data_IF_457168702477
#
_entry.id   IF_457168702477
#
_cell.length_a   1.000
_cell.length_b   1.000
_cell.length_c   1.000
_cell.angle_alpha   90.00
_cell.angle_beta   90.00
_cell.angle_gamma   90.00
#
_symmetry.space_group_name_H-M   'P 1'
#
loop_
_entity.id
_entity.type
_entity.pdbx_description
1 polymer ?
#
# COMPACT_ATOMS: atom_id res chain seq x y z
N UNK A 1 9.14 -10.30 -12.75
CA UNK A 1 8.19 -11.35 -12.27
C UNK A 1 7.20 -10.59 -11.76
N UNK A 2 5.76 -11.33 -12.57
CA UNK A 2 4.40 -11.22 -12.04
C UNK A 2 4.29 -11.74 -10.43
N UNK A 3 4.15 -10.65 -9.58
CA UNK A 3 3.89 -11.68 -8.37
C UNK A 3 2.53 -11.46 -8.38
N UNK A 4 2.15 -13.05 -8.37
CA UNK A 4 0.84 -13.52 -8.60
C UNK A 4 -0.06 -13.38 -7.06
N UNK A 5 -1.05 -12.68 -6.75
CA UNK A 5 -1.75 -12.40 -5.73
C UNK A 5 -2.37 -13.46 -5.07
N UNK A 6 -1.84 -13.72 -3.98
CA UNK A 6 -2.03 -14.68 -2.64
C UNK A 6 -2.69 -13.80 -1.73
N UNK A 7 -4.18 -13.63 -1.10
CA UNK A 7 -4.47 -13.34 0.04
C UNK A 7 -3.87 -13.72 1.51
N UNK A 8 -3.43 -14.97 1.45
CA UNK A 8 -2.91 -15.08 2.59
C UNK A 8 -1.14 -15.19 2.63
N UNK A 9 -0.58 -15.25 1.74
CA UNK A 9 0.53 -14.49 1.80
C UNK A 9 0.72 -13.05 1.98
N UNK A 10 -0.01 -12.02 1.43
CA UNK A 10 -0.20 -11.04 1.60
C UNK A 10 -0.34 -10.60 3.19
N UNK A 11 -1.34 -10.87 3.33
CA UNK A 11 -1.88 -11.21 4.89
C UNK A 11 -0.91 -11.25 6.15
N UNK A 12 0.07 -12.22 5.63
CA UNK A 12 1.34 -12.57 6.63
C UNK A 12 2.80 -11.58 6.24
N UNK A 13 2.58 -10.74 5.52
CA UNK A 13 3.59 -10.02 5.02
C UNK A 13 3.83 -8.89 6.41
N UNK A 14 4.91 -8.51 7.40
CA UNK A 14 5.35 -7.50 8.11
C UNK A 14 5.34 -6.64 7.40
N UNK A 15 4.66 -5.50 8.47
CA UNK A 15 4.75 -4.16 7.73
C UNK A 15 5.11 -3.18 9.12
N UNK A 16 5.86 -2.19 8.78
CA UNK A 16 6.00 -1.29 9.39
C UNK A 16 5.98 0.30 9.14
N UNK A 17 6.16 1.00 10.23
CA UNK A 17 6.33 2.71 9.84
C UNK A 17 7.71 3.34 10.30
N UNK A 18 8.17 4.02 9.09
CA UNK A 18 9.27 4.98 9.71
C UNK A 18 8.73 6.29 9.86
N UNK A 19 8.83 6.23 11.22
CA UNK A 19 8.14 7.35 12.09
C UNK A 19 9.88 8.30 12.53
N UNK A 20 9.39 9.96 12.60
CA UNK A 20 10.91 10.20 12.70
C UNK A 20 10.18 12.19 11.93
N UNK A 21 10.66 13.17 12.91
CA UNK A 21 10.76 14.30 12.32
C UNK A 21 10.83 14.68 10.92
N UNK A 22 10.21 15.76 10.47
CA UNK A 22 10.72 15.87 9.08
C UNK A 22 12.50 16.67 9.23
N UNK A 23 12.99 16.69 8.20
CA UNK A 23 14.21 16.63 7.76
C UNK A 23 15.52 16.09 8.98
N UNK A 24 14.66 14.87 9.08
CA UNK A 24 15.94 13.63 10.31
C UNK A 24 16.37 12.80 9.28
N UNK A 25 16.31 12.67 8.12
CA UNK A 25 16.64 11.86 7.25
C UNK A 25 16.12 10.60 7.27
N UNK A 26 15.03 10.50 7.30
CA UNK A 26 13.48 10.08 7.30
C UNK A 26 13.70 9.22 5.81
N UNK A 27 13.43 10.28 4.72
CA UNK A 27 13.73 9.74 3.25
C UNK A 27 14.78 8.47 3.03
N UNK A 28 16.43 9.21 3.48
CA UNK A 28 17.34 8.09 3.29
C UNK A 28 17.04 6.70 3.81
N UNK A 29 16.66 7.09 4.63
CA UNK A 29 16.26 5.72 5.17
C UNK A 29 15.50 4.76 4.63
N UNK A 30 14.56 5.50 4.07
CA UNK A 30 13.58 4.48 3.56
C UNK A 30 14.12 4.20 1.94
N UNK A 31 15.03 4.68 1.59
CA UNK A 31 15.20 4.72 0.57
C UNK A 31 16.31 3.61 0.47
N UNK A 32 16.59 3.55 1.16
CA UNK A 32 18.15 2.66 2.04
C UNK A 32 17.14 0.43 1.71
N UNK A 33 16.26 1.18 2.82
CA UNK A 33 15.46 -0.45 2.89
C UNK A 33 14.63 -0.52 1.03
N UNK A 34 14.06 0.52 0.45
CA UNK A 34 14.07 0.08 -0.62
C UNK A 34 14.75 0.10 -1.84
N UNK A 35 15.87 -0.20 -1.58
CA UNK A 35 17.19 -0.48 -2.30
C UNK A 35 17.08 -1.93 -2.28
N UNK A 36 16.55 -2.68 -1.24
CA UNK A 36 16.42 -4.09 -0.64
C UNK A 36 15.81 -5.20 -1.60
N UNK A 37 16.15 -5.81 -2.53
CA UNK A 37 15.29 -6.60 -3.13
C UNK A 37 14.12 -7.14 -2.91
N UNK A 38 13.86 -7.52 -1.59
CA UNK A 38 12.94 -8.17 -0.35
C UNK A 38 11.87 -6.93 0.12
N UNK A 39 11.94 -5.81 0.39
CA UNK A 39 11.61 -4.83 1.08
C UNK A 39 11.10 -4.13 -0.42
N UNK A 40 9.83 -3.48 0.17
CA UNK A 40 8.68 -2.40 -0.42
C UNK A 40 8.43 -1.58 0.26
N UNK A 41 9.05 -0.07 0.18
CA UNK A 41 8.37 0.97 0.97
C UNK A 41 7.93 2.37 0.16
N UNK A 42 6.54 2.00 0.10
CA UNK A 42 6.69 3.69 -1.21
C UNK A 42 7.41 5.03 -0.44
N UNK A 43 6.92 6.35 -1.23
CA UNK A 43 6.94 7.30 -0.60
C UNK A 43 5.58 7.80 -0.06
N UNK A 44 6.48 9.08 0.93
CA UNK A 44 4.78 9.41 1.43
C UNK A 44 3.55 8.87 1.71
N UNK A 45 2.55 8.60 1.83
CA UNK A 45 1.32 7.89 1.37
C UNK A 45 0.33 8.03 2.77
N UNK A 46 -0.35 9.49 2.90
CA UNK A 46 -1.11 9.79 3.93
C UNK A 46 -2.40 9.67 3.80
N UNK A 47 -2.83 8.06 3.38
CA UNK A 47 -4.24 7.49 2.47
C UNK A 47 -4.71 6.50 4.27
N UNK A 48 -3.87 6.38 4.61
CA UNK A 48 -4.27 5.50 5.67
C UNK A 48 -5.35 5.67 6.69
N UNK A 49 -5.49 6.88 7.34
CA UNK A 49 -6.21 7.46 7.89
C UNK A 49 -7.73 7.63 7.49
N UNK A 50 -7.28 8.22 6.16
CA UNK A 50 -8.46 8.92 5.76
C UNK A 50 -9.52 7.66 5.04
N UNK A 51 -8.88 6.70 4.98
CA UNK A 51 -9.21 4.77 4.61
C UNK A 51 -9.75 4.46 5.94
N UNK A 52 -9.22 4.67 6.67
CA UNK A 52 -9.53 3.88 8.04
C UNK A 52 -10.66 4.57 8.84
N UNK A 53 -10.80 5.96 8.94
CA UNK A 53 -12.00 6.16 8.80
C UNK A 53 -13.39 6.10 8.27
N UNK A 54 -13.22 5.58 7.52
CA UNK A 54 -14.07 5.44 6.27
C UNK A 54 -14.61 3.62 6.25
N UNK A 55 -13.63 3.15 6.69
CA UNK A 55 -13.29 1.07 5.93
C UNK A 55 -12.94 0.54 7.30
N UNK A 56 -12.60 1.08 8.51
CA UNK A 56 -11.35 0.59 9.44
C UNK A 56 -12.19 -0.60 9.98
N UNK A 57 -13.37 -0.83 10.16
CA UNK A 57 -14.20 -1.48 11.05
C UNK A 57 -15.19 -2.31 10.24
N UNK A 58 -14.52 -2.34 8.44
CA UNK A 58 -15.39 -3.36 7.90
C UNK A 58 -14.56 -4.65 7.99
N UNK A 59 -14.96 -5.96 8.04
CA UNK A 59 -14.33 -7.65 8.20
C UNK A 59 -14.87 -8.02 7.29
N UNK A 60 -15.75 -7.73 6.62
CA UNK A 60 -16.90 -8.69 5.47
C UNK A 60 -16.98 -7.76 4.34
N UNK A 61 -16.36 -7.73 2.78
CA UNK A 61 -16.02 -6.89 1.85
C UNK A 61 -17.39 -7.43 1.06
N UNK A 62 -18.51 -6.89 0.50
CA UNK A 62 -18.90 -7.51 -0.84
C UNK A 62 -17.99 -6.57 -1.98
N UNK A 63 -17.97 -6.82 -3.20
CA UNK A 63 -17.67 -5.97 -4.66
C UNK A 63 -18.00 -4.62 -4.35
N UNK A 64 -19.79 -4.14 -3.81
CA UNK A 64 -19.60 -2.92 -3.83
C UNK A 64 -18.75 -1.92 -2.85
N UNK A 65 -18.73 -2.25 -1.81
CA UNK A 65 -17.60 -1.88 -0.72
C UNK A 65 -16.23 -1.76 -1.17
N UNK A 66 -15.68 -2.95 -2.25
CA UNK A 66 -14.20 -3.09 -2.45
C UNK A 66 -14.20 -1.75 -3.31
N UNK A 67 -15.11 -1.73 -4.25
CA UNK A 67 -14.89 -0.89 -5.22
C UNK A 67 -15.31 0.71 -5.04
N UNK A 68 -15.70 1.19 -3.92
CA UNK A 68 -15.96 2.40 -3.14
C UNK A 68 -14.88 2.68 -2.05
N UNK A 69 -14.09 1.52 -2.25
CA UNK A 69 -12.62 1.74 -1.17
C UNK A 69 -11.54 2.16 -2.37
N UNK A 70 -11.39 1.28 -3.56
CA UNK A 70 -10.97 2.07 -4.62
C UNK A 70 -10.95 2.93 -5.38
N UNK A 71 -12.13 3.33 -4.83
CA UNK A 71 -12.69 4.68 -5.55
C UNK A 71 -11.99 5.68 -4.54
N UNK A 72 -12.27 5.69 -3.63
CA UNK A 72 -12.02 6.66 -1.98
C UNK A 72 -10.53 6.51 -2.02
N UNK A 73 -9.62 5.33 -2.34
CA UNK A 73 -8.00 5.43 -2.65
C UNK A 73 -7.30 6.63 -3.82
N UNK A 74 -8.50 6.00 -4.73
CA UNK A 74 -8.27 7.18 -6.04
C UNK A 74 -8.55 8.27 -6.05
N UNK A 75 -8.94 9.14 -4.94
CA UNK A 75 -9.23 10.26 -5.12
C UNK A 75 -8.07 10.98 -3.76
N UNK A 76 -7.43 9.90 -3.03
CA UNK A 76 -6.17 10.74 -2.00
C UNK A 76 -5.32 11.51 -3.00
N UNK A 77 -5.30 12.50 -2.44
CA UNK A 77 -4.57 13.90 -3.34
C UNK A 77 -3.42 14.26 -1.71
N UNK A 78 -2.31 14.25 -2.36
CA UNK A 78 -1.48 14.57 -1.16
C UNK A 78 -0.70 15.76 -1.67
N UNK A 79 -1.12 16.93 -0.14
CA UNK A 79 -0.51 18.09 -0.95
C UNK A 79 0.64 18.44 -1.03
N UNK A 80 1.00 19.03 -1.84
CA UNK A 80 2.99 19.42 -2.68
C UNK A 80 3.42 17.83 -3.02
N UNK A 81 2.60 16.92 -3.51
CA UNK A 81 3.59 15.74 -4.05
C UNK A 81 2.80 15.29 -4.63
N UNK A 82 1.73 14.31 -5.20
CA UNK A 82 1.42 13.45 -6.33
C UNK A 82 -0.22 13.38 -5.76
N UNK A 83 -0.99 13.05 -6.80
CA UNK A 83 -2.11 12.32 -6.66
C UNK A 83 -2.01 11.40 -6.26
N UNK A 84 -2.64 10.08 -5.89
CA UNK A 84 -2.61 8.52 -6.14
C UNK A 84 -2.63 8.01 -7.31
N UNK A 85 -3.62 8.45 -8.39
CA UNK A 85 -3.34 7.82 -9.50
C UNK A 85 -2.49 8.23 -10.80
N UNK A 86 -1.27 9.29 -10.00
CA UNK A 86 -0.08 9.49 -10.89
C UNK A 86 1.32 8.84 -10.47
N UNK A 87 1.29 8.09 -8.95
CA UNK A 87 1.67 7.53 -7.94
C UNK A 87 2.20 6.24 -8.96
N UNK A 88 3.61 6.12 -8.81
CA UNK A 88 3.97 4.34 -9.47
C UNK A 88 3.43 2.99 -9.01
N UNK A 89 2.00 2.76 -9.17
CA UNK A 89 1.85 1.65 -8.88
C UNK A 89 0.77 0.87 -9.96
N UNK A 90 0.68 -0.56 -10.22
CA UNK A 90 0.36 -1.38 -10.90
C UNK A 90 -1.01 -1.07 -10.63
N UNK A 91 -1.69 -0.35 -11.09
CA UNK A 91 -3.26 0.56 -10.85
C UNK A 91 -4.11 -0.69 -11.35
N UNK A 92 -3.71 -1.32 -12.87
CA UNK A 92 -4.82 -1.98 -13.02
C UNK A 92 -5.06 -3.36 -12.34
N UNK A 93 -4.02 -4.34 -11.96
CA UNK A 93 -3.51 -5.40 -11.45
C UNK A 93 -4.03 -4.93 -9.72
N UNK A 94 -3.40 -3.88 -9.10
CA UNK A 94 -4.58 -3.57 -8.08
C UNK A 94 -6.19 -3.34 -7.54
N UNK A 95 -6.70 -2.86 -8.84
CA UNK A 95 -7.57 -3.09 -8.64
C UNK A 95 -8.55 -4.13 -8.53
N UNK A 96 -7.82 -5.47 -9.65
CA UNK A 96 -8.63 -6.72 -9.69
C UNK A 96 -8.50 -7.60 -8.42
N UNK A 97 -6.99 -7.15 -8.02
CA UNK A 97 -6.74 -7.81 -6.76
C UNK A 97 -7.44 -7.22 -5.38
N UNK A 98 -7.93 -6.08 -5.43
CA UNK A 98 -8.91 -5.61 -4.29
C UNK A 98 -9.86 -6.15 -4.30
N UNK A 99 -10.38 -6.08 -5.70
CA UNK A 99 -11.90 -6.88 -5.70
C UNK A 99 -11.65 -8.42 -5.73
N UNK A 100 -10.39 -9.11 -6.11
CA UNK A 100 -10.47 -10.17 -5.44
C UNK A 100 -10.06 -10.76 -3.63
N UNK A 101 -9.94 -9.19 -2.84
CA UNK A 101 -10.71 -9.93 -1.88
C UNK A 101 -12.33 -10.01 -0.97
N UNK A 102 -13.06 -9.94 -1.85
CA UNK A 102 -14.51 -10.27 -1.59
C UNK A 102 -14.28 -11.59 -0.23
N UNK A 103 -15.47 -11.31 0.82
CA UNK A 103 -15.71 -11.74 1.81
C UNK A 103 -14.71 -11.73 3.02
N UNK A 104 -14.74 -12.65 3.89
CA UNK A 104 -13.81 -12.09 5.26
C UNK A 104 -12.39 -11.40 5.16
N UNK A 105 -12.33 -10.35 5.00
CA UNK A 105 -10.74 -9.77 4.62
C UNK A 105 -10.57 -8.22 5.59
N UNK A 106 -9.43 -7.99 6.50
CA UNK A 106 -9.02 -7.09 6.98
C UNK A 106 -8.97 -6.17 6.51
N UNK A 107 -8.99 -5.01 6.92
CA UNK A 107 -8.62 -3.54 6.69
C UNK A 107 -6.88 -3.41 5.85
N UNK A 108 -6.25 -3.87 7.32
CA UNK A 108 -4.61 -4.18 7.19
C UNK A 108 -4.42 -4.92 5.95
N UNK A 109 -5.22 -5.66 4.94
CA UNK A 109 -4.51 -7.20 4.30
C UNK A 109 -5.00 -5.63 3.12
N UNK A 110 -5.91 -5.21 2.71
CA UNK A 110 -6.01 -4.36 1.84
C UNK A 110 -4.98 -2.98 1.65
N UNK A 111 -4.95 -2.11 3.02
CA UNK A 111 -3.64 -1.85 3.05
C UNK A 111 -1.81 -2.08 2.36
N UNK A 112 -2.25 -3.40 3.08
CA UNK A 112 -0.46 -4.30 2.77
C UNK A 112 -0.73 -4.43 1.07
N UNK A 113 -1.68 -4.69 0.26
CA UNK A 113 -2.24 -5.06 -1.10
C UNK A 113 -1.61 -3.34 -1.67
N UNK A 114 -2.06 -2.72 -1.65
CA UNK A 114 -1.43 -1.39 -1.87
C UNK A 114 -0.06 -1.02 -2.22
N UNK A 115 0.52 -1.45 -0.60
CA UNK A 115 2.16 -1.49 -0.77
C UNK A 115 2.53 -2.30 -1.19
N UNK A 116 2.05 -3.62 -1.36
CA UNK A 116 2.77 -4.84 -2.64
C UNK A 116 2.35 -3.63 -3.87
N UNK A 117 2.07 -3.53 -4.43
CA UNK A 117 1.47 -2.74 -5.56
C UNK A 117 2.13 -1.96 -6.43
N UNK A 118 2.73 -1.28 -5.13
CA UNK A 118 3.88 0.14 -5.31
C UNK A 118 5.34 -0.56 -6.04
N UNK A 119 5.53 0.33 -7.52
CA UNK A 119 6.04 0.03 -8.03
C UNK A 119 7.95 0.87 -7.63
N UNK A 120 8.98 0.20 -7.50
CA UNK A 120 9.70 0.80 -6.83
C UNK A 120 10.94 0.89 -8.12
N UNK A 121 11.83 2.29 -8.19
CA UNK A 121 12.92 2.64 -9.08
C UNK A 121 13.98 1.32 -8.76
N UNK A 122 13.55 0.42 -7.77
CA UNK A 122 14.69 -0.60 -7.60
C UNK A 122 14.05 -2.22 -7.66
N UNK A 123 15.41 -2.81 -8.37
CA UNK A 123 14.63 -4.05 -8.96
C UNK A 123 14.12 -5.36 -7.48
N UNK A 124 12.94 -5.67 -7.97
CA UNK A 124 12.37 -6.45 -6.66
C UNK A 124 12.54 -8.01 -7.14
N UNK A 125 12.78 -8.52 -6.73
CA UNK A 125 12.84 -10.19 -6.79
C UNK A 125 11.88 -10.98 -5.88
N UNK A 126 11.78 -10.69 -4.89
CA UNK A 126 10.36 -11.12 -3.80
C UNK A 126 9.87 -10.72 -3.09
N UNK A 127 8.98 -9.58 -2.56
CA UNK A 127 8.90 -8.76 -1.56
C UNK A 127 8.42 -9.87 -0.24
N UNK A 128 9.35 -9.65 0.53
CA UNK A 128 8.50 -10.10 2.52
C UNK A 128 8.63 -9.08 2.82
N UNK A 129 8.77 -7.93 3.07
CA UNK A 129 8.47 -7.04 3.94
C UNK A 129 7.57 -6.07 3.21
N UNK A 130 6.95 -5.01 4.03
CA UNK A 130 6.19 -3.31 3.50
C UNK A 130 6.65 -2.71 4.49
N UNK A 131 6.55 -1.33 3.95
CA UNK A 131 6.04 -0.07 4.72
C UNK A 131 6.00 0.78 4.50
N UNK A 132 5.73 1.90 5.23
CA UNK A 132 5.55 3.46 4.74
C UNK A 132 6.42 4.10 5.77
N UNK A 133 6.53 5.70 5.13
CA UNK A 133 7.49 6.77 5.75
C UNK A 133 6.30 7.45 6.05
N UNK A 134 6.17 8.14 6.88
CA UNK A 134 5.44 9.32 7.93
C UNK A 134 6.56 9.90 8.59
N UNK A 135 6.14 11.38 8.63
CA UNK A 135 7.19 12.35 8.89
C UNK A 135 6.37 12.52 10.86
#
# INVERSE_FOLDING_TARGET
>A
MKNTFDKKAIESLPFFFIIGRSRSGTTLIRTLFDAHPSVNISLECPFILSLHKQFGGTNNWDRKTLLDFYNSLQKQSFVNYYNFSEMNFNHSQLKEDILACEGNCSFQTLIKLIYFHFVSDFDKTGIKILGDKNP
#
